data_IF_691804199318
#
_entry.id   IF_691804199318
#
_cell.length_a   1.000
_cell.length_b   1.000
_cell.length_c   1.000
_cell.angle_alpha   90.00
_cell.angle_beta   90.00
_cell.angle_gamma   90.00
#
_symmetry.space_group_name_H-M   'P 1'
#
loop_
_entity.id
_entity.type
_entity.pdbx_description
1 polymer ?
#
# COMPACT_ATOMS: atom_id res chain seq x y z
N UNK A 1 -21.19 -5.21 -0.32
CA UNK A 1 -20.68 -4.19 0.28
C UNK A 1 -19.24 -4.18 0.51
N UNK A 2 -18.31 -5.21 1.16
CA UNK A 2 -17.33 -5.37 1.25
C UNK A 2 -16.15 -4.22 0.19
N UNK A 3 -16.50 -4.73 -1.27
CA UNK A 3 -15.59 -3.46 -2.15
C UNK A 3 -15.50 -2.16 -2.03
N UNK A 4 -16.68 -1.80 -1.80
CA UNK A 4 -16.76 -0.44 -1.40
C UNK A 4 -16.24 -0.01 -0.26
N UNK A 5 -16.57 -0.62 1.01
CA UNK A 5 -15.69 -0.41 2.20
C UNK A 5 -14.03 -0.44 1.56
N UNK A 6 -13.54 -1.46 0.93
CA UNK A 6 -12.02 -1.71 0.60
C UNK A 6 -11.58 -0.17 -0.68
N UNK A 7 -12.70 -0.15 -1.38
CA UNK A 7 -12.13 1.76 -1.85
C UNK A 7 -11.73 2.58 -1.09
N UNK A 8 -13.00 2.71 -0.35
CA UNK A 8 -12.91 3.96 0.75
C UNK A 8 -11.45 3.90 1.37
N UNK A 9 -11.06 2.64 2.27
CA UNK A 9 -10.12 2.18 2.73
C UNK A 9 -8.71 2.88 1.99
N UNK A 10 -8.62 2.21 0.77
CA UNK A 10 -8.05 3.02 0.14
C UNK A 10 -7.68 4.53 -0.38
N UNK A 11 -8.76 5.06 -0.80
CA UNK A 11 -8.65 7.04 -0.61
C UNK A 11 -8.50 7.29 0.89
N UNK A 12 -8.68 6.77 2.09
CA UNK A 12 -8.41 7.27 3.16
C UNK A 12 -6.71 6.82 3.58
N UNK A 13 -6.32 5.74 2.79
CA UNK A 13 -4.25 5.53 3.08
C UNK A 13 -4.14 6.26 1.90
N UNK A 14 -4.96 6.67 1.04
CA UNK A 14 -4.19 8.36 -0.10
C UNK A 14 -4.17 9.42 0.33
N UNK A 15 -4.69 9.91 1.28
CA UNK A 15 -4.42 10.89 2.34
C UNK A 15 -3.59 10.69 2.98
N UNK A 16 -3.52 10.03 3.93
CA UNK A 16 -2.19 9.13 4.48
C UNK A 16 -0.61 9.38 3.87
N UNK A 17 -0.65 9.47 2.82
CA UNK A 17 0.30 9.00 1.48
C UNK A 17 0.88 10.70 1.53
N UNK A 18 -0.67 11.14 0.91
CA UNK A 18 0.38 13.18 0.66
C UNK A 18 0.35 13.45 2.01
N UNK A 19 -0.08 13.08 2.75
CA UNK A 19 0.58 14.15 4.57
C UNK A 19 1.72 13.39 4.47
N UNK A 20 2.41 11.79 4.55
CA UNK A 20 3.70 12.10 4.40
C UNK A 20 4.60 12.32 3.28
N UNK A 21 4.23 12.40 2.14
CA UNK A 21 4.84 12.72 0.98
C UNK A 21 5.00 14.45 1.15
N UNK A 22 4.12 15.04 1.59
CA UNK A 22 4.43 16.47 1.91
C UNK A 22 5.17 17.13 3.04
N UNK A 23 4.88 15.93 4.34
CA UNK A 23 5.38 16.32 5.41
C UNK A 23 7.09 15.92 5.53
N UNK A 24 7.59 15.28 4.43
CA UNK A 24 8.34 14.59 4.10
C UNK A 24 9.27 15.98 3.07
N UNK A 25 8.37 15.92 2.01
CA UNK A 25 9.31 17.39 1.06
C UNK A 25 9.60 18.90 2.11
N UNK A 26 8.46 18.92 3.24
CA UNK A 26 8.52 20.60 4.00
C UNK A 26 9.91 20.22 4.83
N UNK A 27 10.12 19.39 5.16
CA UNK A 27 11.38 18.67 5.91
C UNK A 27 12.57 18.24 5.20
N UNK A 28 12.69 18.28 3.95
CA UNK A 28 14.01 18.24 2.95
C UNK A 28 13.80 20.06 2.28
N UNK A 29 12.86 20.77 2.32
CA UNK A 29 12.84 21.98 1.87
C UNK A 29 13.35 22.76 3.29
N UNK A 30 13.70 22.53 4.15
CA UNK A 30 13.46 23.24 5.81
C UNK A 30 15.26 22.72 5.62
N UNK A 31 15.80 21.85 5.25
CA UNK A 31 17.30 21.54 5.14
C UNK A 31 17.95 22.22 4.09
N UNK A 32 17.42 22.21 2.92
CA UNK A 32 17.79 22.87 1.66
C UNK A 32 17.14 24.57 1.79
N UNK A 33 17.19 25.31 3.29
CA UNK A 33 16.59 26.88 3.36
C UNK A 33 15.86 27.12 2.41
N UNK A 34 14.79 26.36 1.49
CA UNK A 34 13.38 26.95 0.87
C UNK A 34 14.39 26.69 -0.81
N UNK A 35 15.45 26.18 -0.59
CA UNK A 35 15.49 25.68 -2.29
C UNK A 35 14.91 24.77 -3.00
N UNK A 36 13.97 24.82 -4.12
CA UNK A 36 13.73 24.15 -4.64
C UNK A 36 14.25 22.79 -5.36
N UNK A 37 13.36 21.52 -4.68
CA UNK A 37 14.26 20.21 -5.36
C UNK A 37 13.83 20.41 -6.79
N UNK A 38 15.27 19.96 -7.49
CA UNK A 38 15.25 20.08 -9.05
C UNK A 38 14.06 18.69 -9.28
N UNK A 39 13.52 19.11 -10.67
CA UNK A 39 12.10 17.91 -11.00
C UNK A 39 13.50 17.14 -11.37
N UNK A 40 12.72 15.47 -11.67
CA UNK A 40 13.68 14.68 -12.42
C UNK A 40 14.63 13.97 -11.10
N UNK A 41 14.37 14.79 -10.22
CA UNK A 41 15.53 14.30 -8.56
C UNK A 41 15.48 12.53 -8.19
N UNK A 42 16.08 11.69 -8.64
CA UNK A 42 15.71 10.38 -8.52
C UNK A 42 15.66 10.39 -6.82
N UNK A 43 16.91 10.94 -6.10
CA UNK A 43 16.87 10.49 -4.62
C UNK A 43 15.82 11.33 -4.25
N UNK A 44 15.29 12.21 -4.73
CA UNK A 44 13.32 12.50 -4.19
C UNK A 44 12.42 11.39 -4.55
N UNK A 45 12.54 10.95 -5.73
CA UNK A 45 11.31 10.57 -6.19
C UNK A 45 11.54 8.63 -5.52
N UNK A 46 12.62 8.45 -4.85
CA UNK A 46 13.07 7.25 -4.69
C UNK A 46 12.48 7.28 -3.23
N UNK A 47 12.81 8.23 -2.05
CA UNK A 47 12.70 8.53 -1.33
C UNK A 47 10.44 8.48 -0.44
N UNK A 48 9.99 9.03 -2.00
CA UNK A 48 8.70 9.35 -1.22
C UNK A 48 8.12 7.99 -1.59
N UNK A 49 8.98 7.10 -2.65
CA UNK A 49 8.35 5.83 -2.89
C UNK A 49 8.70 5.22 -1.82
N UNK A 50 10.13 5.17 -1.03
CA UNK A 50 10.45 4.22 0.39
C UNK A 50 9.28 4.72 1.12
N UNK A 51 9.07 5.76 1.52
CA UNK A 51 8.53 6.40 2.39
C UNK A 51 6.90 5.90 2.49
N UNK A 52 6.21 5.45 1.18
CA UNK A 52 5.10 4.82 1.00
C UNK A 52 5.02 3.04 1.17
N UNK A 53 6.28 2.91 0.55
CA UNK A 53 6.31 1.85 0.78
C UNK A 53 6.64 1.26 1.99
N UNK A 54 7.16 2.37 3.20
CA UNK A 54 7.69 1.84 4.78
C UNK A 54 6.29 1.65 5.38
N UNK A 55 5.30 2.70 5.07
CA UNK A 55 4.29 2.93 5.81
C UNK A 55 3.25 1.75 5.44
N UNK A 56 3.05 1.29 4.26
CA UNK A 56 2.37 0.05 3.64
C UNK A 56 3.04 -1.18 4.50
N UNK A 57 3.99 -1.50 4.11
CA UNK A 57 4.79 -2.77 4.49
C UNK A 57 4.70 -2.63 6.57
N UNK A 58 4.98 -1.70 6.99
CA UNK A 58 4.95 -1.75 8.48
C UNK A 58 3.74 -2.24 9.07
N UNK A 59 2.65 -1.36 8.46
CA UNK A 59 1.39 -1.45 9.09
C UNK A 59 1.35 -2.66 8.77
N UNK A 60 0.56 -3.45 7.64
CA UNK A 60 0.60 -4.36 7.13
C UNK A 60 1.31 -5.66 7.90
N UNK A 61 2.73 -5.79 7.71
CA UNK A 61 3.46 -6.75 8.24
C UNK A 61 3.14 -7.01 10.43
N UNK A 62 2.77 -5.94 10.38
CA UNK A 62 2.71 -6.00 12.11
C UNK A 62 1.53 -5.60 12.65
N UNK A 63 0.20 -5.38 11.75
CA UNK A 63 -0.59 -4.55 12.15
C UNK A 63 -1.72 -5.54 11.53
N UNK A 64 -1.09 -6.39 10.34
CA UNK A 64 -2.23 -6.85 9.47
C UNK A 64 -3.36 -5.91 8.90
N UNK A 65 -2.86 -5.14 9.04
CA UNK A 65 -3.82 -3.74 8.55
C UNK A 65 -3.15 -2.32 8.00
N UNK A 66 -3.62 -1.67 6.84
CA UNK A 66 -3.04 -0.12 6.83
C UNK A 66 -4.21 0.95 8.19
N UNK A 67 -4.08 2.02 8.17
CA UNK A 67 -4.71 2.82 8.56
C UNK A 67 -6.43 2.78 8.46
N UNK A 68 -6.00 3.08 6.97
CA UNK A 68 -7.33 3.38 6.37
C UNK A 68 -7.93 1.93 6.45
N UNK A 69 -7.30 0.81 6.35
CA UNK A 69 -8.09 -0.76 6.65
C UNK A 69 -8.75 -1.06 7.90
N UNK A 70 -7.98 -0.42 8.82
CA UNK A 70 -8.26 -0.37 10.14
C UNK A 70 -9.78 0.54 10.23
N UNK A 71 -9.68 1.54 10.01
CA UNK A 71 -11.19 2.35 9.89
C UNK A 71 -12.46 1.62 9.30
N UNK A 72 -12.22 0.77 8.50
CA UNK A 72 -13.54 0.11 7.74
C UNK A 72 -12.89 -1.87 8.57
N UNK A 73 -12.29 -1.81 9.38
CA UNK A 73 -12.29 -3.64 10.03
C UNK A 73 -11.84 -4.64 8.71
N UNK A 74 -11.35 -4.35 7.95
CA UNK A 74 -10.86 -4.76 6.93
C UNK A 74 -8.90 -5.47 7.79
N UNK A 75 -8.97 -7.00 7.55
CA UNK A 75 -7.73 -7.28 7.82
C UNK A 75 -7.17 -8.11 6.60
N UNK A 76 -5.80 -7.94 7.03
CA UNK A 76 -5.11 -8.80 5.59
C UNK A 76 -4.64 -10.41 6.69
N UNK A 77 -5.10 -10.95 5.81
CA UNK A 77 -4.22 -12.62 7.05
C UNK A 77 -3.54 -13.27 5.72
N UNK A 78 -2.44 -14.34 5.89
CA UNK A 78 -2.15 -14.94 5.31
C UNK A 78 -3.13 -16.50 4.94
N UNK A 79 -3.02 -17.06 3.68
CA UNK A 79 -3.94 -17.88 2.91
C UNK A 79 -2.87 -19.50 4.04
N UNK A 80 -2.14 -19.54 4.45
CA UNK A 80 -0.96 -20.05 5.35
C UNK A 80 -1.59 -20.06 6.60
N UNK A 81 -1.49 -21.15 7.85
CA UNK A 81 -1.35 -21.17 9.00
C UNK A 81 -0.31 -20.17 9.51
N UNK A 82 -0.44 -19.17 9.93
CA UNK A 82 0.58 -18.40 10.91
C UNK A 82 0.80 -16.63 10.56
N UNK A 83 1.69 -16.00 10.99
CA UNK A 83 1.47 -14.54 10.86
C UNK A 83 2.11 -14.28 9.02
N UNK A 84 1.83 -13.01 8.38
CA UNK A 84 2.22 -12.52 6.79
C UNK A 84 3.84 -12.41 7.14
N UNK A 85 4.62 -13.27 6.54
CA UNK A 85 5.30 -12.92 5.79
C UNK A 85 5.95 -11.61 5.07
N UNK A 86 6.87 -11.06 4.95
CA UNK A 86 7.85 -10.23 4.65
C UNK A 86 7.71 -9.95 2.98
N UNK A 87 7.55 -11.44 2.23
CA UNK A 87 7.76 -11.46 1.20
C UNK A 87 5.66 -10.81 0.27
N UNK A 88 4.97 -12.06 1.82
CA UNK A 88 3.94 -11.77 0.98
C UNK A 88 3.35 -10.79 1.34
N UNK A 89 3.63 -9.67 1.71
CA UNK A 89 3.64 -8.31 1.86
C UNK A 89 3.97 -7.68 0.58
N UNK A 90 4.95 -7.53 0.75
CA UNK A 90 6.07 -7.02 -0.54
C UNK A 90 5.14 -7.64 -1.89
N UNK A 91 4.88 -8.37 -1.85
CA UNK A 91 4.17 -9.35 -3.14
C UNK A 91 3.12 -8.60 -3.69
N UNK A 92 2.32 -8.88 -2.32
CA UNK A 92 1.29 -7.80 -2.80
C UNK A 92 1.09 -6.53 -3.31
N UNK A 93 1.87 -5.82 -2.75
CA UNK A 93 1.67 -4.29 -3.20
C UNK A 93 2.07 -4.26 -4.33
N UNK A 94 3.50 -5.10 -5.08
CA UNK A 94 3.42 -4.38 -6.27
C UNK A 94 3.06 -5.47 -7.18
N UNK A 95 1.97 -6.79 -6.97
CA UNK A 95 1.59 -7.27 -7.77
C UNK A 95 -0.04 -6.52 -7.78
N UNK A 96 -0.10 -5.88 -7.25
CA UNK A 96 -1.17 -4.96 -6.89
C UNK A 96 -1.68 -4.26 -8.20
N UNK A 97 -1.04 -3.77 -8.68
CA UNK A 97 -1.01 -3.34 -9.83
C UNK A 97 -1.10 -3.92 -11.22
N UNK A 98 -0.10 -4.99 -11.23
CA UNK A 98 -0.71 -6.04 -12.68
C UNK A 98 -1.70 -6.64 -12.54
N UNK A 99 -2.14 -7.10 -11.02
CA UNK A 99 -3.66 -8.09 -11.17
C UNK A 99 -4.76 -6.40 -11.52
N UNK A 100 -4.15 -5.89 -11.42
CA UNK A 100 -5.82 -5.03 -11.94
C UNK A 100 -5.75 -4.40 -13.43
N UNK A 101 -4.22 -4.55 -13.72
CA UNK A 101 -4.28 -4.83 -15.22
C UNK A 101 -5.10 -6.03 -16.61
N UNK A 102 -4.26 -7.27 -15.85
CA UNK A 102 -4.19 -8.71 -15.98
C UNK A 102 -5.65 -9.28 -15.94
N UNK A 103 -6.71 -8.57 -14.97
CA UNK A 103 -7.85 -9.25 -14.27
C UNK A 103 -8.93 -9.29 -15.78
N UNK A 104 -9.36 -7.97 -16.33
CA UNK A 104 -9.60 -7.92 -17.36
C UNK A 104 -9.83 -9.30 -19.03
N UNK A 105 -8.19 -8.83 -18.70
CA UNK A 105 -7.92 -10.35 -19.89
C UNK A 105 -8.01 -11.98 -19.63
N UNK A 106 -7.88 -12.11 -18.08
CA UNK A 106 -8.12 -13.41 -17.86
C UNK A 106 -9.35 -13.89 -17.40
N UNK A 107 -10.34 -12.96 -17.56
CA UNK A 107 -12.12 -12.89 -16.91
C UNK A 107 -12.07 -13.42 -15.73
N UNK A 108 -11.23 -13.12 -14.43
CA UNK A 108 -10.75 -13.08 -13.16
C UNK A 108 -10.72 -12.08 -12.46
N UNK A 109 -11.55 -12.08 -11.21
CA UNK A 109 -11.32 -10.84 -10.40
C UNK A 109 -9.56 -10.53 -9.79
N UNK A 110 -9.58 -9.57 -9.50
CA UNK A 110 -8.48 -8.86 -9.19
C UNK A 110 -7.77 -9.51 -7.98
N UNK A 111 -8.68 -9.57 -6.92
CA UNK A 111 -8.98 -10.27 -5.57
C UNK A 111 -8.68 -11.63 -5.77
N UNK A 112 -9.36 -12.47 -7.01
CA UNK A 112 -8.87 -14.29 -6.78
C UNK A 112 -7.07 -14.01 -7.48
N UNK A 113 -6.70 -13.32 -8.56
CA UNK A 113 -5.10 -13.43 -8.48
C UNK A 113 -4.51 -12.63 -7.67
N UNK A 114 -4.40 -11.97 -6.75
CA UNK A 114 -3.80 -11.54 -5.68
C UNK A 114 -3.77 -12.16 -4.62
N UNK A 115 -5.27 -13.74 -4.33
CA UNK A 115 -5.39 -14.41 -3.39
C UNK A 115 -4.58 -15.49 -4.10
N UNK A 116 -4.30 -15.94 -5.36
CA UNK A 116 -3.68 -16.96 -5.90
C UNK A 116 -1.98 -17.00 -5.76
N UNK A 117 -1.70 -15.32 -6.08
CA UNK A 117 -0.44 -14.85 -6.39
C UNK A 117 0.98 -14.86 -4.90
N UNK A 118 -0.48 -13.79 -3.98
CA UNK A 118 0.40 -13.63 -3.14
C UNK A 118 -0.11 -14.44 -1.71
N UNK A 119 -1.16 -15.47 -1.70
CA UNK A 119 -1.41 -16.44 -1.24
C UNK A 119 -1.81 -15.68 0.46
N UNK A 120 -2.64 -14.62 0.44
CA UNK A 120 -2.90 -13.85 1.45
C UNK A 120 -4.72 -13.15 0.85
N UNK A 121 -5.13 -13.16 2.02
CA UNK A 121 -6.82 -12.94 1.24
C UNK A 121 -7.19 -11.72 2.46
N UNK A 122 -8.30 -11.06 2.05
CA UNK A 122 -8.43 -10.12 3.09
C UNK A 122 -9.86 -10.86 3.36
N UNK A 123 -10.06 -10.19 5.05
CA UNK A 123 -11.21 -10.61 5.58
C UNK A 123 -11.62 -9.36 6.86
N UNK A 124 -13.41 -9.57 6.68
CA UNK A 124 -13.47 -8.11 7.78
C UNK A 124 -13.84 -8.85 8.90
N UNK A 125 -13.30 -7.90 10.20
CA UNK A 125 -13.19 -8.11 11.16
C UNK A 125 -14.44 -7.58 12.24
#
# INVERSE_FOLDING_TARGET
MFYIKYVFAQCYDFFIAVTLALTFTAFCLALRQGKVIPPHSLWYQLSLILIFYSYYYYSVKYGGQTLGMRAWRIRLISCKSGPLTAVQVTLRLVIYWPALFVAPFCRKTPASLLRSWSKTTLILI
#
